data_IF_398058215606
#
_entry.id   IF_398058215606
#
_cell.length_a   1.000
_cell.length_b   1.000
_cell.length_c   1.000
_cell.angle_alpha   90.00
_cell.angle_beta   90.00
_cell.angle_gamma   90.00
#
_symmetry.space_group_name_H-M   'P 1'
#
loop_
_entity.id
_entity.type
_entity.pdbx_description
1 polymer ?
#
# COMPACT_ATOMS: atom_id res chain seq x y z
N UNK A 1 56.48 25.49 -12.04
CA UNK A 1 54.76 25.23 -12.41
C UNK A 1 54.26 23.62 -12.41
N UNK A 2 53.39 24.11 -10.98
CA UNK A 2 52.65 22.33 -10.42
C UNK A 2 51.22 22.71 -11.41
N UNK A 3 50.71 22.31 -11.99
CA UNK A 3 49.42 21.87 -12.68
C UNK A 3 48.36 21.00 -11.78
N UNK A 4 47.63 22.26 -11.14
CA UNK A 4 46.89 21.46 -9.94
C UNK A 4 45.46 20.55 -11.07
N UNK A 5 45.13 19.61 -10.93
CA UNK A 5 44.23 18.57 -11.97
C UNK A 5 42.82 18.93 -11.63
N UNK A 6 42.04 18.89 -12.51
CA UNK A 6 40.79 18.88 -12.79
C UNK A 6 39.33 18.27 -12.14
N UNK A 7 40.04 18.21 -10.63
CA UNK A 7 38.64 17.90 -9.37
C UNK A 7 37.74 18.00 -9.78
N UNK A 8 37.19 19.30 -10.20
CA UNK A 8 35.40 20.00 -10.87
C UNK A 8 34.98 19.10 -11.59
N UNK A 9 35.43 18.74 -12.93
CA UNK A 9 34.61 17.66 -13.45
C UNK A 9 34.44 15.90 -12.99
N UNK A 10 35.65 15.00 -11.99
CA UNK A 10 35.31 14.24 -11.86
C UNK A 10 34.26 14.01 -10.68
N UNK A 11 34.30 14.88 -9.62
CA UNK A 11 32.70 15.26 -8.39
C UNK A 11 31.37 15.34 -9.75
N UNK A 12 31.77 15.60 -10.15
CA UNK A 12 30.32 16.11 -11.20
C UNK A 12 29.82 14.63 -11.46
N UNK A 13 30.29 14.27 -12.57
CA UNK A 13 30.07 13.12 -12.94
C UNK A 13 29.65 11.92 -12.00
N UNK A 14 31.02 11.89 -10.72
CA UNK A 14 30.09 11.02 -9.45
C UNK A 14 29.01 11.37 -8.96
N UNK A 15 28.55 12.75 -9.12
CA UNK A 15 27.32 12.54 -8.62
C UNK A 15 25.88 12.56 -9.60
N UNK A 16 25.84 12.36 -10.83
CA UNK A 16 24.99 12.18 -11.69
C UNK A 16 24.82 10.92 -11.23
N UNK A 17 25.89 9.75 -11.69
CA UNK A 17 25.84 8.45 -11.54
C UNK A 17 24.60 8.08 -10.33
N UNK A 18 25.03 8.80 -9.49
CA UNK A 18 23.86 7.89 -8.55
C UNK A 18 22.27 8.61 -8.63
N UNK A 19 22.08 9.97 -9.14
CA UNK A 19 20.95 10.67 -9.43
C UNK A 19 19.94 9.64 -10.29
N UNK A 20 20.26 8.95 -11.79
CA UNK A 20 19.57 7.90 -12.38
C UNK A 20 18.96 6.82 -11.59
N UNK A 21 19.57 6.08 -10.53
CA UNK A 21 19.28 4.81 -9.93
C UNK A 21 18.33 5.61 -8.29
N UNK A 22 18.54 6.11 -7.98
CA UNK A 22 17.24 7.44 -7.18
C UNK A 22 16.46 7.79 -8.32
N UNK A 23 16.59 8.35 -9.03
CA UNK A 23 14.50 8.55 -9.62
C UNK A 23 14.18 7.37 -10.37
N UNK A 24 15.30 6.38 -11.02
CA UNK A 24 14.21 5.31 -11.03
C UNK A 24 13.78 4.40 -10.10
N UNK A 25 14.04 4.47 -8.55
CA UNK A 25 13.86 4.04 -7.34
C UNK A 25 12.40 4.86 -6.96
N UNK A 26 12.73 6.11 -6.96
CA UNK A 26 11.39 7.13 -6.84
C UNK A 26 10.14 6.94 -7.65
N UNK A 27 10.37 6.25 -9.08
CA UNK A 27 9.26 6.23 -9.75
C UNK A 27 8.82 5.14 -9.85
N UNK A 28 9.71 3.77 -9.30
CA UNK A 28 9.57 2.64 -9.12
C UNK A 28 8.58 2.59 -8.09
N UNK A 29 9.07 3.35 -6.92
CA UNK A 29 7.46 3.47 -5.47
C UNK A 29 6.23 4.23 -5.75
N UNK A 30 6.70 5.25 -6.85
CA UNK A 30 5.28 5.77 -7.62
C UNK A 30 4.39 4.79 -8.46
N UNK A 31 5.24 3.92 -9.41
CA UNK A 31 3.86 3.16 -9.69
C UNK A 31 3.85 1.93 -9.11
N UNK A 32 4.24 1.30 -7.67
CA UNK A 32 3.76 0.63 -7.00
C UNK A 32 2.82 1.20 -6.25
N UNK A 33 3.12 2.11 -6.05
CA UNK A 33 1.64 3.50 -5.35
C UNK A 33 0.39 3.31 -6.00
N UNK A 34 0.44 4.03 -7.20
CA UNK A 34 -0.38 3.94 -7.96
C UNK A 34 -1.20 2.81 -8.51
N UNK A 35 -0.32 1.78 -8.53
CA UNK A 35 -1.02 0.16 -8.83
C UNK A 35 -1.55 -0.11 -7.50
N UNK A 36 -0.78 0.05 -5.99
CA UNK A 36 -2.39 0.11 -4.93
C UNK A 36 -3.33 0.72 -4.88
N UNK A 37 -3.03 2.10 -5.74
CA UNK A 37 -4.14 3.07 -5.40
C UNK A 37 -5.59 2.84 -6.30
N UNK A 38 -5.01 2.05 -7.52
CA UNK A 38 -5.93 1.87 -8.89
C UNK A 38 -6.66 0.63 -8.91
N UNK A 39 -5.69 -0.93 -8.42
CA UNK A 39 -5.64 -2.01 -8.25
C UNK A 39 -6.12 -2.39 -6.56
N UNK A 40 -5.71 -1.92 -6.19
CA UNK A 40 -6.02 -2.39 -4.59
C UNK A 40 -7.50 -2.30 -4.07
N UNK A 41 -7.83 -3.14 -3.32
CA UNK A 41 -9.12 -3.18 -2.85
C UNK A 41 -8.78 -2.81 -1.38
N UNK A 42 -9.63 -1.83 -1.05
CA UNK A 42 -9.80 -1.15 0.74
C UNK A 42 -10.86 -2.43 1.66
N UNK A 43 -10.61 -2.66 3.04
CA UNK A 43 -11.19 -3.81 3.57
C UNK A 43 -12.34 -3.22 4.00
N UNK A 44 -13.61 -3.59 4.20
CA UNK A 44 -15.09 -2.54 4.50
C UNK A 44 -15.52 -3.58 5.29
N UNK A 45 -17.11 -3.49 5.89
CA UNK A 45 -17.69 -4.06 6.46
C UNK A 45 -18.84 -4.21 6.46
N UNK A 46 -19.70 -5.42 6.68
CA UNK A 46 -21.12 -5.52 6.16
C UNK A 46 -21.63 -4.73 6.03
N UNK A 47 -21.74 -3.86 7.18
CA UNK A 47 -22.58 -2.31 7.53
C UNK A 47 -22.31 -1.31 6.94
N UNK A 48 -21.34 -1.24 6.72
CA UNK A 48 -20.84 0.01 5.82
C UNK A 48 -21.67 -0.24 3.73
N UNK A 49 -21.50 -1.73 3.48
CA UNK A 49 -21.87 -2.30 2.39
C UNK A 49 -23.52 -1.72 2.34
N UNK A 50 -24.45 -2.24 3.70
CA UNK A 50 -25.54 -2.43 3.59
C UNK A 50 -25.67 -0.77 3.64
N UNK A 51 -25.30 0.38 4.24
CA UNK A 51 -25.61 1.38 4.37
C UNK A 51 -25.58 2.26 3.23
N UNK A 52 -24.64 1.52 2.34
CA UNK A 52 -23.76 2.15 0.60
C UNK A 52 -25.07 2.16 -0.27
N UNK A 53 -26.10 0.70 -0.02
CA UNK A 53 -26.54 0.23 -0.66
C UNK A 53 -27.82 0.89 -0.34
N UNK A 54 -28.18 1.34 0.72
CA UNK A 54 -29.23 1.50 0.89
C UNK A 54 -29.59 3.56 0.59
N UNK A 55 -28.16 3.94 0.99
CA UNK A 55 -27.45 5.35 0.21
C UNK A 55 -28.19 5.58 -1.13
N UNK A 56 -28.11 4.28 -2.05
CA UNK A 56 -28.09 4.32 -3.58
C UNK A 56 -26.47 4.42 -3.90
N UNK A 57 -25.13 4.48 -3.33
CA UNK A 57 -24.13 4.58 -3.63
C UNK A 57 -23.08 3.72 -4.08
N UNK A 58 -24.01 2.42 -4.11
CA UNK A 58 -23.89 1.04 -4.84
C UNK A 58 -24.65 0.44 -5.24
N UNK A 59 -24.43 0.21 -6.70
CA UNK A 59 -24.96 -0.30 -7.70
C UNK A 59 -25.00 -1.41 -8.16
N UNK A 60 -23.58 -2.19 -7.60
CA UNK A 60 -23.35 -3.46 -8.32
C UNK A 60 -22.60 -4.17 -7.31
N UNK A 61 -22.80 -5.66 -6.77
CA UNK A 61 -21.76 -5.86 -5.87
C UNK A 61 -21.96 -6.94 -6.32
N UNK A 62 -20.44 -7.83 -6.37
CA UNK A 62 -19.73 -9.13 -6.97
C UNK A 62 -18.96 -10.02 -5.75
N UNK A 63 -20.22 -11.43 -6.02
CA UNK A 63 -20.27 -12.31 -4.76
C UNK A 63 -18.90 -13.55 -5.65
N UNK A 64 -17.95 -13.68 -4.23
CA UNK A 64 -16.77 -14.60 -4.67
C UNK A 64 -16.85 -15.03 -3.50
N UNK A 65 -16.68 -16.41 -4.14
CA UNK A 65 -16.57 -17.77 -3.24
C UNK A 65 -18.03 -18.68 -2.83
N UNK A 66 -19.37 -17.94 -2.73
CA UNK A 66 -20.57 -18.84 -2.98
C UNK A 66 -20.49 -19.95 -3.77
N UNK A 67 -20.56 -21.05 -3.31
CA UNK A 67 -20.79 -22.18 -4.66
C UNK A 67 -22.09 -22.23 -5.23
N UNK A 68 -21.93 -22.12 -6.35
CA UNK A 68 -23.29 -22.02 -7.56
C UNK A 68 -24.15 -23.15 -7.20
N UNK A 69 -23.80 -24.18 -6.74
CA UNK A 69 -25.02 -25.30 -6.63
C UNK A 69 -25.87 -25.43 -5.73
N UNK A 70 -27.08 -25.40 -6.52
CA UNK A 70 -28.71 -25.62 -5.66
C UNK A 70 -28.71 -26.24 -4.63
N UNK A 71 -29.01 -25.23 -3.47
CA UNK A 71 -28.98 -26.29 -1.96
C UNK A 71 -27.93 -26.32 -1.40
N UNK A 72 -26.21 -25.85 -2.08
CA UNK A 72 -25.19 -26.07 -0.87
C UNK A 72 -25.83 -25.78 0.15
N UNK A 73 -24.89 -26.65 1.18
CA UNK A 73 -25.24 -26.88 2.83
C UNK A 73 -24.22 -26.79 3.41
N UNK A 74 -23.46 -25.73 3.98
CA UNK A 74 -22.01 -25.53 4.63
C UNK A 74 -21.90 -24.39 4.99
N UNK A 75 -20.66 -24.36 5.44
CA UNK A 75 -19.67 -23.26 6.13
C UNK A 75 -18.59 -22.36 4.69
N UNK A 76 -19.06 -21.68 4.38
CA UNK A 76 -18.01 -21.22 3.37
C UNK A 76 -17.71 -18.93 4.25
N UNK A 77 -16.64 -18.63 4.06
CA UNK A 77 -16.50 -17.24 3.71
C UNK A 77 -17.00 -16.83 2.02
N UNK A 78 -17.66 -15.99 2.39
CA UNK A 78 -17.78 -15.45 0.81
C UNK A 78 -17.18 -14.05 1.53
N UNK A 79 -16.34 -13.42 -0.22
CA UNK A 79 -15.87 -12.32 -0.06
C UNK A 79 -17.18 -11.42 -1.53
N UNK A 80 -17.80 -10.51 -0.40
CA UNK A 80 -18.49 -9.27 -1.21
C UNK A 80 -17.83 -7.85 -1.72
N UNK A 81 -17.52 -7.94 -3.47
CA UNK A 81 -16.91 -6.64 -3.45
C UNK A 81 -17.85 -6.08 -3.85
N UNK A 82 -17.45 -4.56 -4.41
CA UNK A 82 -18.42 -3.58 -4.62
C UNK A 82 -17.49 -2.31 -5.48
N UNK A 83 -17.47 -1.54 -6.02
CA UNK A 83 -17.02 -0.20 -6.83
C UNK A 83 -18.16 1.28 -6.11
N UNK A 84 -17.24 1.42 -5.20
CA UNK A 84 -17.68 2.84 -4.38
C UNK A 84 -17.37 3.98 -5.53
N UNK A 85 -17.67 4.93 -5.13
CA UNK A 85 -17.43 6.20 -5.59
C UNK A 85 -15.69 6.38 -6.36
N UNK A 86 -15.04 6.39 -5.18
CA UNK A 86 -13.33 6.35 -5.60
C UNK A 86 -12.90 5.13 -5.79
N UNK A 87 -13.09 4.26 -4.99
CA UNK A 87 -12.49 3.02 -4.82
C UNK A 87 -12.99 1.74 -4.63
N UNK A 88 -12.39 0.53 -5.00
CA UNK A 88 -13.13 -0.64 -4.72
C UNK A 88 -13.04 -1.36 -3.43
N UNK A 89 -13.93 -1.75 -2.74
CA UNK A 89 -13.91 -2.60 -1.49
C UNK A 89 -14.54 -3.28 -1.85
N UNK A 90 -13.93 -4.25 0.02
CA UNK A 90 -14.24 -5.99 -0.21
C UNK A 90 -14.72 -6.07 1.28
N UNK A 91 -15.36 -7.04 1.53
CA UNK A 91 -16.38 -7.52 3.02
C UNK A 91 -16.12 -8.93 2.63
N UNK A 92 -15.98 -9.67 3.77
CA UNK A 92 -15.43 -10.90 3.86
C UNK A 92 -16.49 -11.26 5.00
N UNK A 93 -17.56 -12.29 4.90
CA UNK A 93 -18.69 -12.58 5.49
C UNK A 93 -18.59 -14.16 5.50
N UNK A 94 -18.84 -14.33 6.68
CA UNK A 94 -19.43 -16.07 7.07
C UNK A 94 -20.38 -16.51 6.89
N UNK A 95 -20.51 -17.53 5.86
CA UNK A 95 -21.81 -17.72 5.55
C UNK A 95 -21.77 -19.25 5.71
N UNK A 96 -23.07 -19.40 6.78
CA UNK A 96 -23.70 -20.67 7.65
C UNK A 96 -24.54 -20.77 6.91
N UNK A 97 -25.02 -21.91 6.21
CA UNK A 97 -26.39 -22.09 5.46
C UNK A 97 -27.28 -23.26 6.39
N UNK A 98 -26.59 -23.82 7.13
CA UNK A 98 -26.66 -24.77 8.17
C UNK A 98 -27.63 -24.61 9.62
N UNK A 99 -27.33 -22.83 10.23
CA UNK A 99 -27.57 -22.31 10.98
C UNK A 99 -27.99 -21.00 10.67
N UNK A 100 -29.74 -21.19 11.05
CA UNK A 100 -30.52 -19.27 11.20
C UNK A 100 -29.55 -18.89 12.30
N UNK A 101 -28.54 -18.52 12.74
CA UNK A 101 -28.16 -17.83 13.67
C UNK A 101 -28.28 -16.25 13.09
N UNK A 102 -28.36 -15.35 13.93
CA UNK A 102 -29.31 -14.13 14.29
C UNK A 102 -27.75 -12.91 13.81
N UNK A 103 -26.74 -13.50 14.14
CA UNK A 103 -25.41 -13.43 13.79
C UNK A 103 -25.23 -13.83 12.27
N UNK A 104 -25.47 -14.51 11.44
CA UNK A 104 -24.88 -15.59 10.26
C UNK A 104 -26.47 -14.49 8.72
N UNK A 105 -25.20 -14.02 8.30
CA UNK A 105 -26.31 -13.37 7.11
C UNK A 105 -26.43 -14.71 6.56
N UNK A 106 -27.75 -15.33 6.45
CA UNK A 106 -28.19 -16.53 6.14
C UNK A 106 -28.13 -16.81 4.07
N UNK A 107 -28.38 -15.94 3.31
CA UNK A 107 -28.10 -15.72 2.16
C UNK A 107 -27.50 -14.06 2.01
N UNK A 108 -26.44 -13.86 1.94
CA UNK A 108 -26.22 -12.21 1.87
C UNK A 108 -26.69 -11.71 0.60
N UNK A 109 -26.84 -12.60 -0.59
CA UNK A 109 -27.86 -11.88 -2.28
C UNK A 109 -29.48 -11.39 -1.78
N UNK A 110 -29.93 -12.54 -1.34
CA UNK A 110 -31.05 -11.78 -0.60
C UNK A 110 -31.53 -11.05 0.48
N UNK A 111 -30.34 -10.55 1.75
CA UNK A 111 -29.82 -9.79 2.28
C UNK A 111 -30.05 -8.81 1.33
N UNK A 112 -29.18 -8.46 0.62
CA UNK A 112 -28.33 -6.94 0.11
C UNK A 112 -30.00 -6.75 -0.47
N UNK A 113 -30.57 -7.87 -1.45
CA UNK A 113 -31.46 -7.41 -2.49
C UNK A 113 -32.92 -6.85 -1.51
N UNK A 114 -32.82 -7.21 -0.66
CA UNK A 114 -34.20 -6.66 0.71
C UNK A 114 -33.82 -5.12 0.83
N UNK A 115 -32.36 -4.71 1.45
CA UNK A 115 -31.92 -3.22 1.77
C UNK A 115 -32.17 -2.54 0.56
N UNK A 116 -31.79 -2.84 -0.84
CA UNK A 116 -31.98 -2.26 -1.57
C UNK A 116 -33.18 -1.64 -2.42
N UNK A 117 -34.57 -2.51 -2.05
CA UNK A 117 -35.75 -2.03 -2.64
C UNK A 117 -35.67 -0.80 -2.15
N UNK A 118 -36.50 -0.14 -3.09
CA UNK A 118 -37.35 -0.15 -3.86
C UNK A 118 -36.26 -0.14 -5.52
N UNK A 119 -34.78 -0.12 -5.37
CA UNK A 119 -34.20 0.44 -6.33
C UNK A 119 -33.16 -1.42 -6.39
N UNK A 120 -32.69 -1.08 -8.11
CA UNK A 120 -32.24 -2.19 -8.76
C UNK A 120 -30.33 -2.38 -8.05
N UNK A 121 -30.32 -3.62 -7.81
CA UNK A 121 -29.19 -4.12 -7.35
C UNK A 121 -28.73 -4.77 -8.36
N UNK A 122 -27.39 -4.85 -8.80
CA UNK A 122 -27.01 -5.97 -9.98
C UNK A 122 -25.90 -6.73 -9.08
N UNK A 123 -26.50 -8.26 -9.03
CA UNK A 123 -25.41 -8.94 -8.04
C UNK A 123 -24.80 -9.58 -9.00
N UNK A 124 -23.56 -9.66 -9.69
CA UNK A 124 -22.79 -10.69 -10.17
C UNK A 124 -22.12 -11.50 -9.61
N UNK A 125 -22.34 -12.84 -9.49
CA UNK A 125 -20.89 -14.01 -9.35
C UNK A 125 -20.10 -14.30 -10.26
N UNK A 126 -18.53 -14.26 -9.32
CA UNK A 126 -17.53 -14.88 -10.16
C UNK A 126 -17.22 -15.95 -9.22
N UNK A 127 -16.16 -16.76 -10.14
CA UNK A 127 -15.57 -17.68 -9.66
C UNK A 127 -14.41 -17.26 -8.85
N UNK A 128 -13.79 -17.57 -8.06
CA UNK A 128 -12.31 -17.76 -7.15
C UNK A 128 -11.40 -16.87 -8.32
N UNK A 129 -10.92 -16.09 -8.26
CA UNK A 129 -9.67 -15.72 -9.56
C UNK A 129 -8.62 -15.95 -8.48
N UNK A 130 -8.13 -16.72 -8.70
CA UNK A 130 -6.46 -17.78 -8.26
C UNK A 130 -5.32 -16.67 -7.98
N UNK A 131 -5.96 -15.08 -7.75
CA UNK A 131 -4.48 -14.34 -7.80
C UNK A 131 -4.12 -14.23 -6.95
N UNK A 132 -2.54 -14.29 -6.58
CA UNK A 132 -1.81 -14.03 -5.53
C UNK A 132 -2.12 -12.40 -5.25
N UNK A 133 -2.73 -12.33 -3.72
CA UNK A 133 -2.98 -11.20 -3.17
C UNK A 133 -2.19 -10.91 -2.38
N UNK A 134 -1.66 -9.25 -2.01
CA UNK A 134 -1.00 -9.21 -0.54
C UNK A 134 -1.79 -8.23 -0.07
N UNK A 135 -1.62 -8.57 1.19
CA UNK A 135 -2.87 -7.88 2.49
C UNK A 135 -1.50 -6.79 3.34
N UNK A 136 -1.82 -5.50 3.30
CA UNK A 136 -1.15 -4.68 4.07
C UNK A 136 -2.19 -3.86 4.71
N UNK A 137 -2.79 -3.50 5.94
CA UNK A 137 -3.12 -2.41 6.65
C UNK A 137 -4.39 -2.61 6.01
N UNK A 138 -5.65 -3.74 5.99
CA UNK A 138 -6.98 -3.45 5.46
C UNK A 138 -6.82 -3.48 4.17
N UNK A 139 -5.28 -3.35 3.08
CA UNK A 139 -5.81 -3.44 1.96
C UNK A 139 -5.18 -4.53 1.01
N UNK A 140 -5.74 -4.58 0.00
CA UNK A 140 -5.65 -5.99 -0.75
C UNK A 140 -5.43 -5.87 -2.13
N UNK A 141 -3.79 -6.01 -2.74
CA UNK A 141 -3.43 -5.59 -3.62
C UNK A 141 -2.55 -6.36 -4.63
N UNK A 142 -2.39 -6.59 -6.12
CA UNK A 142 -1.65 -7.45 -6.91
C UNK A 142 -0.76 -7.96 -5.92
N UNK A 143 -0.33 -9.27 -5.99
CA UNK A 143 0.76 -9.95 -5.41
C UNK A 143 2.34 -9.27 -5.90
N UNK A 144 2.18 -9.32 -7.09
CA UNK A 144 3.12 -8.67 -7.67
C UNK A 144 3.90 -7.10 -7.30
N UNK A 145 3.15 -6.32 -6.98
CA UNK A 145 3.14 -5.07 -5.98
C UNK A 145 4.31 -4.96 -4.89
N UNK A 146 3.78 -6.42 -4.46
CA UNK A 146 4.53 -7.13 -2.94
C UNK A 146 5.95 -7.36 -2.96
N UNK A 147 6.26 -7.85 -4.71
CA UNK A 147 7.47 -8.62 -5.12
C UNK A 147 8.43 -7.16 -5.64
N UNK A 148 7.64 -6.33 -6.43
CA UNK A 148 8.40 -5.00 -6.71
C UNK A 148 8.42 -4.13 -5.68
N UNK A 149 7.66 -3.85 -4.72
CA UNK A 149 7.59 -2.90 -3.72
C UNK A 149 9.21 -3.70 -2.87
N UNK A 150 9.06 -4.58 -2.51
CA UNK A 150 10.35 -5.82 -2.04
C UNK A 150 11.49 -5.12 -2.32
N UNK A 151 11.74 -5.30 -3.90
CA UNK A 151 12.94 -5.30 -5.02
C UNK A 151 13.26 -3.75 -4.49
N UNK A 152 12.79 -3.10 -4.97
CA UNK A 152 12.63 -1.34 -4.63
C UNK A 152 13.10 -0.95 -3.37
N UNK A 153 12.52 -1.55 -2.56
CA UNK A 153 13.00 -1.21 -0.61
C UNK A 153 14.38 -2.25 -0.64
N UNK A 154 14.98 -2.77 -1.05
CA UNK A 154 16.01 -3.41 -0.49
C UNK A 154 17.09 -2.66 -1.71
N UNK A 155 16.72 -2.43 -2.62
CA UNK A 155 17.12 -1.49 -3.60
C UNK A 155 17.68 -0.38 -3.43
N UNK A 156 16.45 0.25 -2.41
CA UNK A 156 16.85 1.51 -1.62
C UNK A 156 17.82 1.81 -0.47
N UNK A 157 17.90 0.25 0.63
CA UNK A 157 18.95 0.04 1.31
C UNK A 157 19.88 -0.10 0.71
N UNK A 158 20.53 -0.87 -0.59
CA UNK A 158 21.44 -0.98 -1.38
C UNK A 158 22.24 0.80 -1.60
N UNK A 159 21.20 1.35 -2.28
CA UNK A 159 22.09 2.53 -2.46
C UNK A 159 22.26 3.65 -1.38
N UNK A 160 21.73 3.43 -0.22
CA UNK A 160 21.36 3.95 0.99
C UNK A 160 23.21 3.62 1.70
N UNK A 161 23.58 2.33 1.50
CA UNK A 161 24.96 1.58 2.26
C UNK A 161 26.21 1.85 1.16
N UNK A 162 26.09 2.28 -0.29
CA UNK A 162 26.50 1.92 -0.95
C UNK A 162 26.94 3.49 -1.85
N UNK A 163 25.67 4.20 -2.02
CA UNK A 163 25.64 5.95 -2.24
C UNK A 163 26.23 6.98 -1.45
N UNK A 164 26.03 8.03 -2.10
CA UNK A 164 26.76 9.52 -1.67
C UNK A 164 26.15 9.44 0.38
N UNK A 165 27.33 10.19 0.72
CA UNK A 165 26.79 10.51 2.53
C UNK A 165 25.45 11.33 2.09
N UNK A 166 24.22 10.67 2.82
CA UNK A 166 23.04 11.87 3.03
C UNK A 166 23.39 13.46 3.71
N UNK A 167 22.72 14.26 3.06
CA UNK A 167 22.87 15.69 3.52
C UNK A 167 22.42 16.20 4.78
N UNK A 168 21.15 15.14 4.83
CA UNK A 168 20.18 16.10 6.20
C UNK A 168 20.49 15.17 7.66
N UNK A 169 20.72 13.65 7.31
CA UNK A 169 20.89 13.25 9.06
C UNK A 169 22.15 12.03 8.47
N UNK A 170 22.63 11.97 9.42
CA UNK A 170 23.60 10.25 9.39
C UNK A 170 23.13 8.82 8.14
N UNK A 171 24.14 8.23 7.69
CA UNK A 171 23.25 7.02 6.98
C UNK A 171 22.59 5.88 7.75
N UNK A 172 22.67 6.08 9.14
CA UNK A 172 21.85 5.21 10.17
C UNK A 172 20.96 5.83 10.30
N UNK A 173 20.70 7.30 10.71
CA UNK A 173 19.51 7.62 10.53
C UNK A 173 18.01 7.53 9.57
N UNK A 174 18.98 7.39 8.37
CA UNK A 174 18.08 7.23 7.00
C UNK A 174 18.25 5.52 7.17
N UNK A 175 18.77 5.13 7.51
CA UNK A 175 18.57 3.28 7.19
C UNK A 175 17.30 2.97 8.62
N UNK A 176 17.09 3.92 9.94
CA UNK A 176 16.45 3.35 10.58
C UNK A 176 14.85 3.75 10.31
N UNK A 177 15.40 5.12 9.22
CA UNK A 177 13.58 5.60 8.81
C UNK A 177 13.41 4.67 7.95
N UNK A 178 14.18 4.18 6.89
CA UNK A 178 14.13 3.31 6.01
C UNK A 178 13.51 1.81 6.21
N UNK A 179 14.05 1.24 7.41
CA UNK A 179 13.93 -0.06 8.12
C UNK A 179 12.40 0.05 8.44
N UNK A 180 12.18 0.92 9.62
CA UNK A 180 11.05 1.44 10.21
C UNK A 180 9.76 1.88 9.62
N UNK A 181 10.16 2.96 8.61
CA UNK A 181 8.56 3.19 7.87
C UNK A 181 8.29 2.71 6.47
N UNK A 182 9.59 1.50 5.83
CA UNK A 182 8.78 0.88 5.09
C UNK A 182 8.86 1.47 3.68
N UNK A 183 8.08 1.94 2.95
CA UNK A 183 7.90 2.68 1.13
C UNK A 183 7.64 4.15 2.02
N UNK A 184 7.08 4.58 2.93
CA UNK A 184 7.90 6.08 3.23
C UNK A 184 8.98 6.57 3.73
N UNK A 185 9.41 5.93 4.37
CA UNK A 185 10.63 5.95 4.73
C UNK A 185 11.72 6.27 3.40
N UNK A 186 10.99 4.97 3.04
CA UNK A 186 12.34 4.84 1.58
C UNK A 186 12.07 6.14 0.62
N UNK A 187 10.73 6.56 0.14
CA UNK A 187 10.74 7.71 -0.13
C UNK A 187 11.41 9.43 0.10
N UNK A 188 10.48 9.07 1.58
CA UNK A 188 11.09 10.57 2.49
C UNK A 188 13.04 10.21 2.34
N UNK A 189 13.46 9.17 2.32
CA UNK A 189 15.40 9.37 1.71
C UNK A 189 15.59 9.80 0.71
N UNK A 190 14.89 9.33 -0.87
CA UNK A 190 15.08 9.47 -1.92
C UNK A 190 15.24 10.97 -2.13
N UNK A 191 13.69 11.74 -1.50
CA UNK A 191 13.64 12.89 -1.86
C UNK A 191 14.01 14.17 -1.35
N UNK A 192 14.32 14.03 0.50
CA UNK A 192 15.03 14.86 1.34
C UNK A 192 16.73 14.47 1.59
N UNK A 193 16.66 12.99 1.62
CA UNK A 193 18.34 12.55 2.07
C UNK A 193 19.03 12.54 0.99
N UNK A 194 18.42 11.74 0.02
CA UNK A 194 19.31 11.47 -1.29
C UNK A 194 19.80 12.19 -2.25
N UNK A 195 20.14 11.56 -3.63
CA UNK A 195 20.77 12.13 -5.04
C UNK A 195 20.11 13.46 -5.42
N UNK A 196 18.98 12.84 -5.33
CA UNK A 196 17.46 13.59 -5.97
C UNK A 196 17.34 15.20 -5.32
N UNK A 197 17.81 15.00 -4.27
CA UNK A 197 18.41 16.22 -3.40
C UNK A 197 17.22 17.82 -3.88
N UNK A 198 15.86 17.57 -3.35
CA UNK A 198 14.75 18.44 -4.13
C UNK A 198 14.96 20.31 -3.82
N UNK A 199 15.32 20.23 -2.33
CA UNK A 199 15.71 21.37 -1.73
C UNK A 199 17.07 21.37 -0.84
N UNK A 200 17.89 22.55 -0.83
CA UNK A 200 19.25 22.48 -0.61
C UNK A 200 19.41 23.21 0.35
N UNK A 201 19.88 22.69 1.49
CA UNK A 201 20.04 22.91 2.81
C UNK A 201 20.54 23.85 2.98
N UNK A 202 20.74 24.97 3.94
CA UNK A 202 21.10 26.39 4.38
C UNK A 202 22.05 26.19 5.33
N UNK A 203 23.36 26.36 5.24
CA UNK A 203 24.37 26.38 6.13
C UNK A 203 23.96 26.58 7.78
N UNK A 204 23.82 25.66 8.82
CA UNK A 204 23.76 25.76 9.93
C UNK A 204 22.78 25.16 10.76
N UNK A 205 21.63 24.53 10.00
CA UNK A 205 20.71 23.61 10.75
C UNK A 205 21.57 22.11 11.42
N UNK A 206 21.60 21.85 12.04
CA UNK A 206 22.12 20.78 12.79
C UNK A 206 22.04 19.48 12.43
N UNK A 207 22.65 18.58 12.34
CA UNK A 207 22.14 16.90 11.76
C UNK A 207 21.32 16.47 12.68
N UNK A 208 20.25 15.71 12.25
CA UNK A 208 19.87 14.78 12.72
C UNK A 208 20.56 13.33 12.99
N UNK A 209 20.73 13.08 14.04
CA UNK A 209 21.28 11.92 15.08
C UNK A 209 20.80 10.70 14.87
N UNK A 210 21.32 9.45 14.56
CA UNK A 210 20.80 8.18 14.53
C UNK A 210 19.90 7.84 15.79
N UNK A 211 19.85 8.51 16.88
CA UNK A 211 19.21 8.08 18.11
C UNK A 211 17.51 8.50 17.86
N UNK A 212 17.57 9.80 17.19
CA UNK A 212 16.69 10.60 17.37
C UNK A 212 15.87 10.37 16.19
N UNK A 213 16.39 10.00 14.89
CA UNK A 213 15.75 9.41 14.21
C UNK A 213 14.45 8.36 14.57
N UNK A 214 15.48 7.23 15.16
CA UNK A 214 14.93 6.42 15.62
C UNK A 214 13.67 5.85 16.66
N UNK A 215 14.01 7.21 17.41
CA UNK A 215 12.79 7.57 18.09
C UNK A 215 11.43 8.20 17.78
N UNK A 216 11.44 9.12 16.44
CA UNK A 216 10.67 9.38 15.45
C UNK A 216 9.86 8.62 14.77
N UNK A 217 10.77 7.16 14.43
CA UNK A 217 10.29 6.46 13.10
C UNK A 217 9.29 5.18 14.10
N UNK A 218 9.96 5.15 15.38
CA UNK A 218 9.34 4.64 16.30
C UNK A 218 8.11 4.86 17.04
N UNK A 219 8.02 6.33 17.38
CA UNK A 219 6.50 6.94 17.48
C UNK A 219 5.33 7.07 16.67
N UNK A 220 5.99 7.45 15.36
CA UNK A 220 5.48 7.22 14.06
C UNK A 220 4.66 6.36 13.82
N UNK A 221 5.58 5.08 13.60
CA UNK A 221 5.48 3.81 13.07
C UNK A 221 5.62 2.53 13.86
N UNK A 222 5.49 3.01 15.19
CA UNK A 222 5.33 2.02 16.23
C UNK A 222 4.01 1.92 16.83
N UNK A 223 3.31 2.45 16.97
CA UNK A 223 1.78 3.14 17.64
C UNK A 223 0.99 2.89 16.96
N UNK A 224 1.27 2.16 15.81
CA UNK A 224 -0.05 1.56 14.36
C UNK A 224 -0.36 -0.13 14.64
N UNK A 225 0.02 -0.77 16.10
CA UNK A 225 -0.57 -1.98 16.11
C UNK A 225 -1.31 -2.06 17.68
N UNK A 226 -2.50 -1.37 17.06
CA UNK A 226 -4.38 -1.82 18.10
C UNK A 226 -5.10 -2.25 16.97
#
# INVERSE_FOLDING_TARGET
MTTQPARTAYDGWCERRWRLPAVFLALAWLVVALAVVLAGEKRSNLDQLVASVGAGDVTRVEVVGLPQRPGWRGRTQVTLRWQGSVLTRFAEVPVDTRRRSQADVGDPVEYLQAVAYPRDLDITYSEHRSGSYLEWRDWRGPGWTGLVGFLTWFATLVLLRHGPEPRRATRWAWGWLVLLGGPLGSLAYLLLGGPLGVRRREPGRGRLTGGWAFLLALILFGSTTE
#
